data_IF_191169969813
#
_entry.id   IF_191169969813
#
_cell.length_a   1.000
_cell.length_b   1.000
_cell.length_c   1.000
_cell.angle_alpha   90.00
_cell.angle_beta   90.00
_cell.angle_gamma   90.00
#
_symmetry.space_group_name_H-M   'P 1'
#
loop_
_entity.id
_entity.type
_entity.pdbx_description
1 polymer ?
#
# COMPACT_ATOMS: atom_id res chain seq x y z
N UNK A 1 -29.28 27.89 -3.29
CA UNK A 1 -29.31 29.00 -3.74
C UNK A 1 -28.55 28.97 -4.88
N UNK A 2 -27.43 28.25 -5.35
CA UNK A 2 -26.45 28.26 -6.12
C UNK A 2 -27.85 27.89 -7.96
N UNK A 3 -28.31 27.02 -7.39
CA UNK A 3 -29.36 26.25 -8.53
C UNK A 3 -30.52 27.31 -9.10
N UNK A 4 -30.26 28.18 -8.28
CA UNK A 4 -31.64 29.52 -8.88
C UNK A 4 -31.40 30.70 -8.89
N UNK A 5 -29.76 30.95 -8.78
CA UNK A 5 -28.62 31.27 -9.54
C UNK A 5 -28.51 31.56 -10.89
N UNK A 6 -28.93 29.70 -11.18
CA UNK A 6 -28.08 29.59 -12.54
C UNK A 6 -29.34 29.55 -13.55
N UNK A 7 -30.68 29.21 -12.98
CA UNK A 7 -31.74 29.45 -14.06
C UNK A 7 -32.44 30.38 -13.94
N UNK A 8 -32.29 31.58 -13.25
CA UNK A 8 -32.04 33.30 -13.72
C UNK A 8 -31.38 33.96 -14.83
N UNK A 9 -30.12 33.41 -14.32
CA UNK A 9 -29.06 33.76 -15.77
C UNK A 9 -29.50 33.13 -17.43
N UNK A 10 -29.66 31.53 -17.24
CA UNK A 10 -30.55 30.79 -18.10
C UNK A 10 -31.61 31.72 -19.00
N UNK A 11 -32.65 31.96 -17.79
CA UNK A 11 -34.13 32.84 -17.91
C UNK A 11 -33.37 34.25 -18.78
N UNK A 12 -32.48 34.93 -18.12
CA UNK A 12 -31.78 36.10 -18.62
C UNK A 12 -31.57 36.07 -20.32
N UNK A 13 -30.78 35.02 -20.42
CA UNK A 13 -30.34 34.54 -21.65
C UNK A 13 -31.30 34.28 -22.92
N UNK A 14 -32.27 33.65 -22.23
CA UNK A 14 -33.63 33.39 -23.58
C UNK A 14 -33.98 34.29 -23.59
N UNK A 15 -34.20 35.31 -22.66
CA UNK A 15 -35.03 36.78 -23.20
C UNK A 15 -34.29 37.98 -24.08
N UNK A 16 -32.60 37.70 -23.66
CA UNK A 16 -31.95 38.18 -24.45
C UNK A 16 -31.75 37.88 -25.69
N UNK A 17 -31.69 36.53 -26.33
CA UNK A 17 -32.18 35.67 -27.81
C UNK A 17 -32.68 36.39 -27.89
N UNK A 18 -34.32 36.13 -27.48
CA UNK A 18 -35.47 36.70 -28.18
C UNK A 18 -35.60 37.82 -28.45
N UNK A 19 -34.86 38.97 -27.98
CA UNK A 19 -35.02 40.55 -28.44
C UNK A 19 -34.00 40.41 -29.47
N UNK A 20 -33.37 39.92 -29.52
CA UNK A 20 -31.96 40.05 -30.37
C UNK A 20 -32.96 39.21 -31.71
N UNK A 21 -33.30 38.37 -31.65
CA UNK A 21 -34.45 37.43 -32.54
C UNK A 21 -35.47 38.57 -33.19
N UNK A 22 -36.08 38.98 -32.30
CA UNK A 22 -37.09 39.95 -32.73
C UNK A 22 -36.74 41.57 -33.85
N UNK A 23 -35.69 41.71 -33.06
CA UNK A 23 -34.86 43.22 -33.54
C UNK A 23 -34.17 42.21 -35.42
N UNK A 24 -34.03 41.72 -35.10
CA UNK A 24 -33.30 41.16 -36.64
C UNK A 24 -34.36 40.87 -37.51
N UNK A 25 -35.17 40.15 -37.35
CA UNK A 25 -36.40 39.87 -38.29
C UNK A 25 -36.93 41.42 -38.43
N UNK A 26 -37.22 42.30 -37.47
CA UNK A 26 -37.98 43.62 -38.29
C UNK A 26 -37.09 44.50 -38.90
N UNK A 27 -35.91 44.29 -38.83
CA UNK A 27 -34.81 45.18 -39.61
C UNK A 27 -34.88 43.98 -41.17
N UNK A 28 -35.07 42.80 -40.95
CA UNK A 28 -35.22 42.20 -42.51
C UNK A 28 -36.25 42.32 -43.32
N UNK A 29 -37.35 42.80 -42.04
CA UNK A 29 -38.61 42.96 -43.01
C UNK A 29 -38.86 44.25 -43.54
N UNK A 30 -38.29 45.27 -42.88
CA UNK A 30 -38.45 46.69 -42.67
C UNK A 30 -37.35 46.86 -44.45
N UNK A 31 -36.31 46.52 -44.65
CA UNK A 31 -35.68 46.41 -45.77
C UNK A 31 -35.84 45.33 -46.94
N UNK A 32 -37.10 44.75 -46.69
CA UNK A 32 -37.64 44.14 -47.62
C UNK A 32 -39.18 45.08 -48.58
N UNK A 33 -39.61 46.02 -47.67
CA UNK A 33 -40.80 46.68 -47.71
C UNK A 33 -40.12 47.64 -48.31
N UNK A 34 -38.63 48.25 -48.53
CA UNK A 34 -38.46 49.71 -48.99
C UNK A 34 -38.00 49.48 -50.05
N UNK A 35 -38.11 47.77 -50.92
CA UNK A 35 -37.65 47.53 -52.11
C UNK A 35 -36.20 48.08 -52.19
N UNK A 36 -35.36 48.45 -51.27
CA UNK A 36 -33.74 48.42 -51.41
C UNK A 36 -33.18 47.77 -52.31
N UNK A 37 -32.10 47.64 -53.44
CA UNK A 37 -31.73 47.77 -54.12
C UNK A 37 -30.47 47.47 -53.69
N UNK A 38 -29.72 46.64 -52.90
CA UNK A 38 -27.94 46.37 -52.95
C UNK A 38 -27.55 45.87 -54.45
N UNK A 39 -26.44 46.62 -54.52
CA UNK A 39 -25.57 46.50 -55.77
C UNK A 39 -26.45 45.74 -56.95
N UNK A 40 -27.88 46.30 -57.33
CA UNK A 40 -28.56 46.12 -58.94
C UNK A 40 -29.78 44.46 -58.61
N UNK A 41 -29.70 44.15 -57.11
CA UNK A 41 -30.12 43.15 -57.31
C UNK A 41 -31.75 42.72 -57.08
N UNK A 42 -32.96 42.68 -57.30
CA UNK A 42 -34.08 41.66 -57.23
C UNK A 42 -34.26 42.07 -56.26
N UNK A 43 -35.19 43.19 -55.79
CA UNK A 43 -35.58 43.11 -53.95
C UNK A 43 -35.69 42.13 -53.14
N UNK A 44 -36.53 40.99 -53.81
CA UNK A 44 -36.61 39.68 -52.86
C UNK A 44 -35.42 39.12 -52.51
N UNK A 45 -34.12 39.02 -53.40
CA UNK A 45 -33.01 38.48 -52.98
C UNK A 45 -31.48 39.29 -51.81
N UNK A 46 -32.41 40.64 -51.90
CA UNK A 46 -31.68 41.60 -51.11
C UNK A 46 -32.02 41.30 -49.67
N UNK A 47 -33.22 41.39 -49.59
CA UNK A 47 -33.94 41.12 -48.42
C UNK A 47 -33.40 40.18 -47.47
N UNK A 48 -32.71 38.94 -48.56
CA UNK A 48 -32.41 37.78 -47.37
C UNK A 48 -30.67 37.99 -47.39
N UNK A 49 -30.19 38.39 -48.70
CA UNK A 49 -28.76 39.16 -48.11
C UNK A 49 -28.45 39.73 -47.00
N UNK A 50 -28.98 40.57 -46.43
CA UNK A 50 -29.19 41.30 -45.51
C UNK A 50 -29.31 40.97 -44.17
N UNK A 51 -30.55 39.94 -44.25
CA UNK A 51 -30.91 39.63 -42.74
C UNK A 51 -29.88 38.27 -42.25
N UNK A 52 -29.39 37.65 -43.27
CA UNK A 52 -28.49 36.88 -43.31
C UNK A 52 -26.94 37.73 -42.66
N UNK A 53 -26.98 38.55 -43.32
CA UNK A 53 -25.51 39.34 -42.65
C UNK A 53 -25.96 40.70 -41.95
N UNK A 54 -26.87 40.52 -41.86
CA UNK A 54 -27.02 41.14 -39.73
C UNK A 54 -27.18 40.02 -38.50
N UNK A 55 -27.25 38.84 -39.25
CA UNK A 55 -27.19 37.58 -38.08
C UNK A 55 -25.90 36.87 -37.78
N UNK A 56 -24.76 37.63 -38.77
CA UNK A 56 -23.53 37.09 -39.07
C UNK A 56 -22.97 38.41 -38.11
N UNK A 57 -23.09 39.64 -38.26
CA UNK A 57 -22.29 41.05 -37.61
C UNK A 57 -23.06 40.77 -35.69
N UNK A 58 -24.40 40.44 -35.42
CA UNK A 58 -24.75 40.36 -34.38
C UNK A 58 -24.53 38.88 -33.90
N UNK A 59 -24.15 37.59 -34.44
CA UNK A 59 -23.08 36.66 -33.80
C UNK A 59 -21.75 37.14 -33.48
N UNK A 60 -21.07 37.94 -34.59
CA UNK A 60 -19.73 37.92 -34.33
C UNK A 60 -19.20 39.52 -33.34
N UNK A 61 -20.41 39.91 -33.13
CA UNK A 61 -20.33 41.28 -32.34
C UNK A 61 -20.89 40.40 -30.88
N UNK A 62 -21.85 39.64 -30.06
CA UNK A 62 -21.49 38.69 -28.95
C UNK A 62 -20.52 37.94 -28.75
N UNK A 63 -19.87 37.35 -29.58
CA UNK A 63 -18.64 36.79 -29.62
C UNK A 63 -17.35 37.43 -29.17
N UNK A 64 -17.48 38.76 -29.67
CA UNK A 64 -16.15 39.47 -29.64
C UNK A 64 -16.59 40.30 -28.24
N UNK A 65 -18.07 40.65 -27.88
CA UNK A 65 -18.01 41.10 -26.48
C UNK A 65 -17.51 40.34 -25.14
N UNK A 66 -18.23 38.79 -25.69
CA UNK A 66 -18.16 37.95 -24.72
C UNK A 66 -16.35 37.39 -24.41
N UNK A 67 -15.44 37.14 -25.40
CA UNK A 67 -14.16 37.53 -25.65
C UNK A 67 -13.59 38.57 -24.87
N UNK A 68 -13.79 39.80 -24.79
CA UNK A 68 -13.34 41.31 -24.58
C UNK A 68 -14.04 41.29 -23.14
N UNK A 69 -15.02 40.76 -22.48
CA UNK A 69 -15.61 40.80 -21.38
C UNK A 69 -14.99 39.81 -20.56
N UNK A 70 -14.29 38.61 -20.84
CA UNK A 70 -14.59 37.08 -20.21
C UNK A 70 -12.74 36.86 -19.98
N UNK A 71 -11.99 37.12 -19.39
CA UNK A 71 -10.53 36.37 -19.16
C UNK A 71 -10.70 34.68 -19.00
N UNK A 72 -11.60 34.43 -19.12
CA UNK A 72 -11.88 32.55 -18.98
C UNK A 72 -12.44 32.71 -20.65
N UNK A 73 -13.13 33.20 -21.22
CA UNK A 73 -13.75 33.09 -22.27
C UNK A 73 -12.15 33.25 -23.56
N UNK A 74 -11.69 34.14 -23.28
CA UNK A 74 -10.22 34.02 -24.05
C UNK A 74 -9.44 32.79 -23.46
N UNK A 75 -9.56 32.86 -22.39
CA UNK A 75 -8.72 31.26 -21.95
C UNK A 75 -9.07 29.77 -22.57
N UNK A 76 -10.39 29.76 -22.16
CA UNK A 76 -11.14 28.69 -23.16
C UNK A 76 -10.94 28.42 -24.71
N UNK A 77 -11.15 29.74 -25.45
CA UNK A 77 -10.86 30.08 -26.55
C UNK A 77 -9.50 29.82 -26.92
N UNK A 78 -8.09 29.78 -26.89
CA UNK A 78 -7.11 29.92 -27.15
C UNK A 78 -5.70 29.34 -26.30
N UNK A 79 -6.13 28.50 -24.71
CA UNK A 79 -5.43 28.28 -23.71
C UNK A 79 -5.31 26.87 -23.11
N UNK A 80 -7.05 26.26 -23.70
CA UNK A 80 -7.06 25.03 -23.39
C UNK A 80 -5.75 24.28 -23.06
N UNK A 81 -5.30 23.94 -24.51
CA UNK A 81 -3.98 23.10 -24.59
C UNK A 81 -2.96 23.51 -23.20
N UNK A 82 -2.12 25.06 -23.47
CA UNK A 82 -1.63 24.93 -22.18
C UNK A 82 -1.81 24.96 -21.06
N UNK A 83 -2.97 24.55 -20.66
CA UNK A 83 -3.31 24.65 -19.02
C UNK A 83 -3.70 23.06 -19.23
N UNK A 84 -3.66 22.13 -19.64
CA UNK A 84 -3.95 20.89 -20.02
C UNK A 84 -2.71 19.93 -19.94
N UNK A 85 -1.73 20.74 -20.82
CA UNK A 85 -0.26 20.19 -20.21
C UNK A 85 0.59 20.84 -19.30
N UNK A 86 0.00 22.15 -19.00
CA UNK A 86 0.75 21.85 -17.18
C UNK A 86 -0.50 21.57 -15.64
N UNK A 87 -1.92 20.79 -16.02
CA UNK A 87 -2.20 19.82 -15.27
C UNK A 87 -1.47 18.35 -15.24
N UNK A 88 -1.53 18.33 -16.60
CA UNK A 88 -0.60 17.07 -16.85
C UNK A 88 0.94 17.08 -16.26
N UNK A 89 1.84 17.56 -16.45
CA UNK A 89 2.74 17.97 -15.68
C UNK A 89 3.15 18.38 -14.37
N UNK A 90 1.82 19.08 -13.86
CA UNK A 90 2.15 18.70 -12.51
C UNK A 90 1.69 17.38 -12.71
N UNK A 91 1.01 16.72 -12.70
CA UNK A 91 0.42 15.43 -11.96
C UNK A 91 1.66 15.04 -11.91
N UNK A 92 1.98 14.27 -13.45
CA UNK A 92 3.62 13.87 -13.36
C UNK A 92 4.64 14.16 -12.19
N UNK A 93 4.83 15.57 -11.94
CA UNK A 93 5.73 15.84 -11.15
C UNK A 93 5.45 15.76 -9.65
N UNK A 94 4.01 15.52 -9.02
CA UNK A 94 3.48 14.69 -8.05
C UNK A 94 3.33 13.43 -7.90
N UNK A 95 3.42 12.27 -9.12
CA UNK A 95 3.66 11.40 -9.36
C UNK A 95 5.25 10.87 -8.83
N UNK A 96 6.15 12.07 -9.51
CA UNK A 96 7.74 11.79 -9.20
C UNK A 96 8.28 11.91 -7.73
N UNK A 97 7.43 13.20 -7.79
CA UNK A 97 8.16 13.65 -6.13
C UNK A 97 7.52 12.33 -5.13
N UNK A 98 6.01 11.36 -5.31
CA UNK A 98 5.82 10.29 -4.54
C UNK A 98 6.63 9.32 -4.45
N UNK A 99 7.23 8.92 -5.85
CA UNK A 99 8.29 7.50 -5.80
C UNK A 99 9.48 8.65 -5.21
N UNK A 100 9.95 8.95 -5.63
CA UNK A 100 11.33 10.03 -4.83
C UNK A 100 11.01 9.76 -3.28
N UNK A 101 9.75 9.94 -2.90
CA UNK A 101 9.76 9.85 -1.38
C UNK A 101 9.76 8.24 -0.96
N UNK A 102 8.85 7.69 -1.65
CA UNK A 102 9.26 6.00 -1.25
C UNK A 102 10.18 5.66 -1.55
N UNK A 103 11.54 5.97 -2.35
CA UNK A 103 12.21 4.94 -2.82
C UNK A 103 13.43 5.78 -1.65
N UNK A 104 13.72 7.33 -1.07
CA UNK A 104 13.97 7.72 -0.38
C UNK A 104 13.99 7.07 1.09
N UNK A 105 12.51 6.72 1.97
CA UNK A 105 11.98 6.32 3.27
C UNK A 105 12.57 4.68 2.91
N UNK A 106 12.76 4.11 2.28
CA UNK A 106 12.63 2.56 1.91
C UNK A 106 14.49 2.39 1.88
N UNK A 107 15.47 3.44 1.39
CA UNK A 107 16.87 3.46 1.33
C UNK A 107 17.25 4.16 2.62
N UNK A 108 16.82 5.05 3.18
CA UNK A 108 17.18 5.43 4.62
C UNK A 108 16.19 4.41 5.84
N UNK A 109 15.99 3.19 5.48
CA UNK A 109 15.22 2.12 6.56
C UNK A 109 16.42 1.34 6.86
N UNK A 110 16.50 1.69 8.35
CA UNK A 110 18.32 0.80 8.60
C UNK A 110 17.37 -0.83 9.15
N UNK A 111 16.32 -0.52 10.14
CA UNK A 111 15.89 -1.81 10.94
C UNK A 111 13.82 -1.76 10.78
N UNK A 112 13.70 -2.70 9.76
CA UNK A 112 12.14 -2.91 9.57
C UNK A 112 11.81 -2.92 11.27
N UNK A 113 10.14 -2.96 11.67
CA UNK A 113 9.32 -2.97 12.35
C UNK A 113 9.30 -4.25 12.84
N UNK A 114 9.11 -4.61 14.08
CA UNK A 114 8.94 -5.99 14.38
C UNK A 114 10.46 -7.29 13.88
N UNK A 115 11.22 -6.44 13.54
CA UNK A 115 12.03 -7.57 12.67
C UNK A 115 13.10 -7.18 14.39
N UNK A 116 13.92 -8.37 14.51
CA UNK A 116 15.19 -8.76 15.20
C UNK A 116 15.96 -7.50 15.79
N UNK A 117 16.24 -6.85 16.57
CA UNK A 117 17.54 -5.70 16.57
C UNK A 117 18.43 -6.15 17.17
N UNK A 118 18.48 -7.78 17.88
CA UNK A 118 19.17 -8.14 17.91
C UNK A 118 19.79 -9.98 17.28
N UNK A 119 20.94 -9.98 17.14
CA UNK A 119 21.24 -11.44 16.78
C UNK A 119 20.88 -12.74 17.16
N UNK A 120 20.50 -12.93 18.92
CA UNK A 120 19.72 -13.93 19.41
C UNK A 120 18.62 -13.62 20.31
N UNK A 121 17.91 -14.49 20.45
CA UNK A 121 17.20 -14.76 21.54
C UNK A 121 17.21 -14.99 22.55
N UNK A 122 16.29 -15.09 24.23
CA UNK A 122 16.45 -15.59 24.83
C UNK A 122 15.48 -16.44 25.35
N UNK A 123 15.68 -17.63 25.95
CA UNK A 123 14.62 -18.48 27.01
C UNK A 123 14.26 -18.23 28.21
N UNK A 124 13.57 -17.69 28.97
CA UNK A 124 13.02 -17.92 30.02
C UNK A 124 12.24 -18.85 30.55
N UNK A 125 12.42 -19.22 32.20
CA UNK A 125 11.63 -20.56 32.35
C UNK A 125 10.67 -19.78 33.33
N UNK A 126 9.73 -20.52 32.73
CA UNK A 126 8.03 -20.03 33.41
C UNK A 126 7.64 -20.33 34.34
N UNK A 127 8.58 -21.41 34.89
CA UNK A 127 8.03 -21.84 36.40
C UNK A 127 9.04 -21.15 37.43
N UNK A 128 9.82 -20.21 37.05
CA UNK A 128 10.46 -19.22 38.35
C UNK A 128 9.48 -18.46 38.86
N UNK A 129 9.63 -18.10 40.08
CA UNK A 129 9.36 -16.69 40.83
C UNK A 129 9.16 -15.67 40.05
N UNK A 130 7.88 -15.06 40.00
CA UNK A 130 7.99 -13.35 39.43
C UNK A 130 8.95 -12.36 39.20
N UNK A 131 9.53 -12.20 40.66
CA UNK A 131 10.48 -11.19 40.18
C UNK A 131 11.81 -12.11 39.93
N UNK A 132 12.21 -13.01 39.94
CA UNK A 132 13.26 -13.84 39.21
C UNK A 132 13.39 -13.78 37.48
N UNK A 133 11.73 -13.90 36.88
CA UNK A 133 11.42 -13.68 35.36
C UNK A 133 11.98 -12.50 35.49
N UNK A 134 10.78 -11.63 35.74
CA UNK A 134 11.51 -9.64 35.97
C UNK A 134 12.91 -9.49 35.61
N UNK A 135 13.82 -9.82 36.37
CA UNK A 135 15.19 -9.41 36.74
C UNK A 135 15.24 -10.28 35.43
N UNK A 136 15.44 -11.38 34.73
CA UNK A 136 15.96 -12.32 33.68
C UNK A 136 15.60 -11.21 32.58
N UNK A 137 14.36 -10.92 32.49
CA UNK A 137 13.87 -9.98 31.63
C UNK A 137 14.31 -8.47 31.49
N UNK A 138 14.49 -8.02 32.12
CA UNK A 138 15.38 -6.11 32.48
C UNK A 138 16.97 -6.66 32.06
N UNK A 139 17.41 -7.82 32.23
CA UNK A 139 18.98 -8.15 31.83
C UNK A 139 18.65 -8.19 30.77
N UNK A 140 17.59 -9.23 29.94
CA UNK A 140 17.48 -9.39 28.54
C UNK A 140 17.70 -8.31 27.86
N UNK A 141 16.89 -7.38 28.24
CA UNK A 141 16.06 -5.96 27.75
C UNK A 141 17.65 -4.69 27.80
N UNK A 142 18.05 -5.01 28.84
CA UNK A 142 19.22 -3.61 29.20
C UNK A 142 20.58 -4.34 28.02
N UNK A 143 21.06 -5.70 27.89
CA UNK A 143 22.07 -6.36 27.12
C UNK A 143 21.21 -6.46 25.29
N UNK A 144 19.73 -6.39 25.41
CA UNK A 144 19.94 -5.72 23.93
C UNK A 144 19.83 -4.51 23.40
N UNK A 145 19.40 -3.49 24.66
CA UNK A 145 20.14 -1.80 24.42
C UNK A 145 21.06 -1.68 24.02
N UNK A 146 22.49 -2.50 24.91
CA UNK A 146 23.71 -2.52 24.51
C UNK A 146 24.43 -2.82 23.25
N UNK A 147 24.13 -3.82 23.32
CA UNK A 147 24.35 -4.60 22.03
C UNK A 147 23.72 -3.73 20.33
N UNK A 148 22.80 -3.48 20.64
CA UNK A 148 21.72 -2.60 19.63
C UNK A 148 22.43 -0.96 19.62
N UNK A 149 23.18 -0.51 20.63
CA UNK A 149 23.68 0.53 20.48
C UNK A 149 25.28 0.07 19.81
N UNK A 150 25.77 -1.23 19.84
CA UNK A 150 27.35 -1.28 19.54
C UNK A 150 27.11 -1.11 18.20
N UNK A 151 25.75 -2.08 17.81
CA UNK A 151 25.71 -2.65 16.04
C UNK A 151 24.99 -1.50 14.82
N UNK A 152 24.35 -1.21 15.40
CA UNK A 152 23.19 -0.14 14.45
C UNK A 152 23.37 1.32 14.82
N UNK A 153 24.35 2.11 16.02
CA UNK A 153 24.78 3.39 15.62
C UNK A 153 25.98 3.74 14.61
N UNK A 154 26.62 2.72 14.53
CA UNK A 154 27.70 2.92 13.16
C UNK A 154 26.86 2.61 12.19
N UNK A 155 25.95 2.18 12.04
CA UNK A 155 25.39 1.83 10.86
C UNK A 155 24.34 3.66 10.11
N UNK A 156 24.22 3.77 11.31
CA UNK A 156 23.42 5.02 11.04
C UNK A 156 21.99 5.57 11.72
N UNK A 157 22.00 4.98 13.18
CA UNK A 157 21.03 5.12 14.09
C UNK A 157 21.68 6.10 15.16
N UNK A 158 20.95 6.70 16.00
CA UNK A 158 20.50 7.44 17.41
C UNK A 158 20.83 6.16 18.40
N UNK A 159 22.16 6.24 19.53
CA UNK A 159 21.86 5.56 20.41
C UNK A 159 20.52 5.32 21.63
N UNK A 160 20.39 4.56 22.22
CA UNK A 160 18.98 4.69 23.43
C UNK A 160 19.04 5.64 23.96
N UNK A 161 17.99 6.33 24.43
CA UNK A 161 18.11 7.62 25.16
C UNK A 161 17.59 7.74 26.32
N UNK A 162 16.76 6.34 27.11
CA UNK A 162 15.84 6.71 27.78
C UNK A 162 16.37 5.98 28.87
N UNK A 163 16.50 6.18 30.22
CA UNK A 163 16.70 5.65 31.41
C UNK A 163 16.48 4.08 31.70
N UNK A 164 17.48 2.94 31.50
CA UNK A 164 17.24 1.85 31.88
C UNK A 164 16.08 0.88 33.14
N UNK A 165 16.22 1.86 34.26
CA UNK A 165 15.69 1.70 35.71
C UNK A 165 14.49 3.15 35.98
N UNK A 166 13.65 3.28 34.78
CA UNK A 166 12.54 4.06 35.06
C UNK A 166 10.67 2.87 35.26
N UNK A 167 9.87 3.58 35.98
CA UNK A 167 8.66 3.13 35.80
C UNK A 167 8.10 2.76 35.05
N UNK A 168 8.81 2.84 33.85
CA UNK A 168 8.23 2.76 32.44
C UNK A 168 8.67 1.42 31.65
N UNK A 169 10.21 0.65 32.37
CA UNK A 169 10.48 -0.16 32.11
C UNK A 169 9.42 -0.76 32.94
N UNK A 170 10.19 -0.61 34.23
CA UNK A 170 9.61 -1.45 35.11
C UNK A 170 8.18 -2.54 34.89
N UNK A 171 7.38 -1.58 34.66
CA UNK A 171 5.65 -1.88 34.42
C UNK A 171 5.79 -2.74 33.56
N UNK A 172 6.94 -2.48 32.04
CA UNK A 172 6.57 -3.17 30.62
C UNK A 172 7.81 -4.80 31.38
N UNK A 173 7.85 -4.77 32.14
CA UNK A 173 9.17 -6.21 32.75
C UNK A 173 8.31 -6.57 33.57
N UNK A 174 7.55 -6.08 34.08
CA UNK A 174 6.37 -6.96 35.22
C UNK A 174 5.78 -7.21 34.32
N UNK A 175 4.77 -6.63 33.14
CA UNK A 175 3.74 -7.14 32.56
C UNK A 175 3.94 -8.67 31.64
N UNK A 176 5.59 -8.49 31.17
CA UNK A 176 6.20 -9.53 30.67
C UNK A 176 6.55 -10.61 31.07
N UNK A 177 6.97 -10.71 32.24
CA UNK A 177 7.27 -11.72 33.37
C UNK A 177 5.62 -11.96 33.70
N UNK A 178 4.52 -11.52 34.17
CA UNK A 178 3.55 -12.24 34.16
C UNK A 178 2.69 -13.22 32.90
N UNK A 179 3.16 -12.27 31.69
CA UNK A 179 3.04 -13.24 30.48
C UNK A 179 3.70 -14.07 30.63
N UNK A 180 4.42 -14.33 30.78
CA UNK A 180 5.43 -15.69 30.36
C UNK A 180 5.48 -16.48 31.55
N UNK A 181 5.09 -16.06 33.22
CA UNK A 181 4.41 -16.95 33.73
C UNK A 181 3.34 -17.66 33.79
N UNK A 182 2.16 -16.77 33.04
CA UNK A 182 0.43 -17.20 33.43
C UNK A 182 0.56 -17.92 31.94
N UNK A 183 1.21 -17.21 31.01
CA UNK A 183 0.70 -17.98 29.70
C UNK A 183 2.07 -18.83 29.09
N UNK A 184 3.07 -19.00 29.22
CA UNK A 184 4.21 -20.28 28.58
C UNK A 184 4.13 -21.25 29.35
N UNK A 185 3.82 -21.03 30.93
CA UNK A 185 3.74 -22.23 31.54
C UNK A 185 3.16 -23.51 31.30
N UNK A 186 3.62 -24.74 31.18
CA UNK A 186 4.42 -25.03 31.60
C UNK A 186 6.10 -25.18 30.87
N UNK A 187 5.42 -24.82 28.87
CA UNK A 187 6.36 -23.90 28.66
C UNK A 187 7.11 -23.09 28.86
N UNK A 188 8.91 -22.97 28.70
CA UNK A 188 9.60 -21.32 28.63
C UNK A 188 8.75 -20.67 27.95
N UNK A 189 9.38 -19.23 28.26
CA UNK A 189 8.79 -18.03 27.42
C UNK A 189 10.37 -17.56 26.67
N UNK A 190 10.04 -17.50 25.27
CA UNK A 190 11.17 -17.05 24.33
C UNK A 190 11.09 -15.27 24.51
N UNK A 191 12.16 -14.33 24.82
CA UNK A 191 11.57 -13.31 24.48
C UNK A 191 12.51 -12.77 23.50
N UNK A 192 12.54 -11.80 22.40
CA UNK A 192 12.95 -11.36 21.32
C UNK A 192 13.00 -10.32 21.48
N UNK A 193 14.01 -9.10 21.65
CA UNK A 193 14.22 -8.06 21.13
C UNK A 193 14.44 -7.51 20.11
N UNK A 194 12.83 -6.52 19.57
CA UNK A 194 12.70 -6.37 18.18
C UNK A 194 12.64 -5.00 18.17
N UNK A 195 12.63 -4.40 16.94
CA UNK A 195 12.39 -2.73 16.51
C UNK A 195 10.86 -2.30 16.80
N UNK A 196 10.65 -1.41 18.03
CA UNK A 196 9.51 -1.34 18.28
C UNK A 196 8.10 -0.46 17.05
N UNK A 197 9.45 0.22 16.07
CA UNK A 197 9.03 0.73 14.72
C UNK A 197 9.87 0.56 13.82
N UNK A 198 9.32 1.07 12.57
CA UNK A 198 10.41 1.04 11.56
C UNK A 198 11.44 2.90 12.26
N UNK A 199 12.90 1.96 11.94
CA UNK A 199 13.86 2.67 12.37
C UNK A 199 14.58 2.96 11.02
N UNK A 200 14.06 4.42 10.76
CA UNK A 200 15.15 4.88 9.77
C UNK A 200 16.76 5.87 10.16
N UNK A 201 17.27 6.08 9.40
CA UNK A 201 18.76 6.61 9.51
C UNK A 201 18.62 7.70 9.60
N UNK A 202 19.01 8.15 10.82
CA UNK A 202 19.36 9.36 12.71
C UNK A 202 18.34 8.91 13.46
N UNK A 203 17.29 7.77 13.41
CA UNK A 203 16.54 7.55 14.51
C UNK A 203 16.96 7.16 15.83
N UNK A 204 16.89 6.69 17.09
CA UNK A 204 16.92 6.61 17.89
C UNK A 204 16.72 5.33 18.32
N UNK A 205 17.34 4.17 18.78
CA UNK A 205 17.24 2.80 18.82
C UNK A 205 15.68 3.01 19.51
N UNK A 206 14.66 2.08 19.11
CA UNK A 206 13.63 1.77 20.40
C UNK A 206 13.55 0.77 19.95
N UNK A 207 13.63 0.06 20.77
CA UNK A 207 13.26 -1.38 21.16
C UNK A 207 12.02 -1.80 22.06
N UNK A 208 11.36 -2.98 21.65
CA UNK A 208 10.42 -3.75 22.53
C UNK A 208 10.61 -5.29 22.12
N UNK A 209 10.00 -5.26 23.60
CA UNK A 209 10.24 -7.17 23.39
C UNK A 209 8.67 -8.23 22.80
N UNK A 210 9.18 -8.77 22.08
CA UNK A 210 7.75 -9.84 21.70
C UNK A 210 8.26 -11.17 22.21
N UNK A 211 7.27 -12.04 22.76
CA UNK A 211 7.36 -12.69 23.81
C UNK A 211 7.27 -14.09 22.94
N UNK A 212 7.28 -14.99 22.69
CA UNK A 212 6.79 -16.09 22.30
C UNK A 212 6.76 -17.69 23.23
N UNK A 213 5.95 -18.49 23.54
CA UNK A 213 5.70 -19.73 24.42
C UNK A 213 6.59 -20.98 23.76
N UNK A 214 7.77 -21.74 23.97
CA UNK A 214 8.26 -22.91 23.45
C UNK A 214 7.63 -23.46 23.62
N UNK A 215 6.36 -23.94 22.84
CA UNK A 215 5.66 -24.99 22.87
C UNK A 215 6.12 -25.77 22.22
N UNK A 216 5.21 -27.29 21.72
CA UNK A 216 5.39 -28.30 20.78
C UNK A 216 4.18 -27.59 19.77
N UNK A 217 4.59 -27.41 18.84
CA UNK A 217 3.82 -26.84 17.60
C UNK A 217 3.70 -28.20 16.58
N UNK A 218 4.18 -28.64 16.34
CA UNK A 218 3.51 -29.83 15.49
C UNK A 218 4.69 -31.29 16.24
N UNK A 219 3.85 -32.53 15.94
CA UNK A 219 4.34 -33.98 16.24
C UNK A 219 5.26 -34.00 15.08
N UNK A 220 6.62 -35.18 15.04
CA UNK A 220 6.55 -35.77 14.07
C UNK A 220 5.41 -36.33 13.03
N UNK A 221 5.91 -36.29 11.27
CA UNK A 221 5.27 -36.75 10.92
C UNK A 221 3.57 -35.85 10.40
N UNK A 222 3.45 -34.84 11.57
CA UNK A 222 2.38 -34.10 10.95
C UNK A 222 2.52 -33.38 9.48
N UNK A 223 1.24 -32.89 9.00
CA UNK A 223 1.02 -32.29 7.91
C UNK A 223 1.30 -31.18 8.33
N UNK A 224 1.69 -30.18 7.48
CA UNK A 224 1.73 -29.08 7.58
C UNK A 224 1.02 -27.75 6.81
N UNK A 225 1.43 -28.31 5.52
CA UNK A 225 0.59 -27.69 4.25
C UNK A 225 0.52 -28.72 2.86
N UNK A 226 -0.24 -28.52 2.36
CA UNK A 226 0.25 -29.35 0.66
C UNK A 226 -0.71 -28.22 -0.56
N UNK A 227 0.22 -29.42 -1.59
CA UNK A 227 -0.42 -28.46 -2.74
C UNK A 227 -0.87 -30.12 -3.69
N UNK A 228 -1.69 -29.04 -4.39
CA UNK A 228 -2.29 -30.17 -6.02
C UNK A 228 -1.09 -30.03 -7.40
N UNK A 229 -0.66 -31.07 -7.41
CA UNK A 229 0.21 -31.13 -8.51
C UNK A 229 -0.23 -32.22 -9.40
N UNK A 230 -0.06 -32.17 -10.95
CA UNK A 230 -0.13 -33.48 -11.86
C UNK A 230 1.01 -33.85 -11.66
N UNK A 231 1.11 -35.14 -12.00
CA UNK A 231 2.55 -36.04 -12.06
C UNK A 231 2.87 -35.34 -13.82
N UNK A 232 4.21 -35.82 -14.11
CA UNK A 232 5.21 -35.28 -15.29
C UNK A 232 5.13 -33.66 -14.69
N UNK A 233 4.56 -32.71 -14.11
CA UNK A 233 4.95 -31.50 -13.67
C UNK A 233 5.91 -31.09 -12.65
N UNK A 234 6.42 -29.87 -12.73
CA UNK A 234 7.18 -29.25 -11.81
C UNK A 234 6.27 -28.58 -10.88
N UNK A 235 6.81 -29.06 -9.53
CA UNK A 235 6.13 -28.26 -8.50
C UNK A 235 6.73 -27.29 -8.11
N UNK A 236 5.51 -26.29 -7.71
CA UNK A 236 6.14 -25.27 -7.08
C UNK A 236 6.32 -25.24 -5.86
N UNK A 237 7.84 -25.42 -5.45
CA UNK A 237 8.59 -25.79 -4.14
C UNK A 237 8.02 -24.45 -3.23
N UNK A 238 8.35 -23.23 -3.78
CA UNK A 238 8.57 -22.10 -3.25
C UNK A 238 6.35 -21.51 -2.43
N UNK A 239 5.58 -21.52 -3.43
CA UNK A 239 4.30 -21.59 -2.68
C UNK A 239 4.74 -22.77 -1.65
N UNK A 240 4.58 -23.96 -2.18
CA UNK A 240 4.43 -25.10 -0.75
C UNK A 240 5.10 -24.74 0.62
N UNK A 241 6.42 -24.22 0.54
CA UNK A 241 7.01 -23.37 1.69
C UNK A 241 6.31 -22.22 2.65
N UNK A 242 6.17 -21.38 1.60
CA UNK A 242 5.19 -20.48 1.76
C UNK A 242 4.07 -20.16 2.74
N UNK A 243 2.87 -21.65 1.98
CA UNK A 243 2.37 -21.66 2.79
C UNK A 243 2.55 -22.51 4.31
N UNK A 244 3.94 -23.31 4.68
CA UNK A 244 4.82 -24.13 5.00
C UNK A 244 5.04 -23.37 6.46
N UNK A 245 5.28 -21.97 5.75
CA UNK A 245 5.32 -21.23 6.62
C UNK A 245 4.54 -20.03 7.62
N UNK A 246 3.86 -19.96 6.64
CA UNK A 246 2.59 -19.38 6.73
C UNK A 246 1.60 -19.99 8.16
N UNK A 247 1.44 -21.46 7.81
CA UNK A 247 0.99 -22.60 8.70
C UNK A 247 1.62 -22.46 10.53
N UNK A 248 2.82 -22.30 9.90
CA UNK A 248 3.69 -22.64 11.26
C UNK A 248 3.89 -21.47 12.42
N UNK A 249 4.09 -20.14 11.48
CA UNK A 249 3.54 -18.52 12.02
C UNK A 249 1.91 -18.14 12.85
N UNK A 250 1.23 -18.95 12.00
CA UNK A 250 -0.13 -19.04 13.00
C UNK A 250 -0.20 -20.07 14.18
N UNK A 251 0.37 -20.89 14.01
CA UNK A 251 0.46 -21.86 15.32
C UNK A 251 1.48 -21.23 16.60
N UNK A 252 2.28 -20.27 16.29
CA UNK A 252 3.14 -19.28 17.41
C UNK A 252 4.59 -19.70 16.84
N UNK A 253 4.94 -19.96 15.83
CA UNK A 253 6.09 -20.22 15.43
C UNK A 253 6.49 -18.46 14.96
N UNK A 254 7.83 -18.04 15.67
CA UNK A 254 8.04 -16.62 15.36
C UNK A 254 8.48 -16.91 13.83
N UNK A 255 8.53 -15.46 13.03
CA UNK A 255 8.40 -15.22 12.11
C UNK A 255 10.18 -15.34 11.45
N UNK A 256 10.99 -15.43 11.78
CA UNK A 256 12.62 -14.69 12.04
C UNK A 256 13.16 -16.17 13.25
N UNK A 257 12.91 -17.17 13.47
CA UNK A 257 13.60 -18.11 14.29
C UNK A 257 13.52 -19.48 13.01
N UNK A 258 12.59 -19.27 11.65
CA UNK A 258 13.01 -20.04 10.50
C UNK A 258 14.46 -19.48 9.63
N UNK A 259 14.93 -19.79 9.27
CA UNK A 259 16.38 -19.41 8.41
C UNK A 259 14.92 -19.98 7.25
N UNK A 260 15.68 -19.26 6.36
CA UNK A 260 14.71 -19.46 4.52
C UNK A 260 14.82 -21.15 4.19
N UNK A 261 13.33 -21.65 4.94
CA UNK A 261 13.25 -22.88 5.13
C UNK A 261 14.31 -24.08 4.26
N UNK A 262 14.86 -24.79 5.57
CA UNK A 262 15.76 -25.83 4.96
C UNK A 262 15.14 -26.73 3.54
N UNK A 263 16.06 -26.88 2.56
CA UNK A 263 15.86 -27.27 1.46
C UNK A 263 15.60 -29.23 1.88
N UNK A 264 14.14 -29.16 1.89
CA UNK A 264 13.81 -30.22 1.87
C UNK A 264 15.09 -31.69 1.61
N UNK A 265 15.38 -32.10 2.74
CA UNK A 265 15.80 -33.58 2.27
C UNK A 265 15.97 -34.18 1.55
N UNK A 266 14.66 -34.35 0.89
CA UNK A 266 14.39 -35.21 0.24
C UNK A 266 14.04 -34.55 -1.20
N UNK A 267 13.86 -33.61 -1.62
CA UNK A 267 13.25 -32.66 -2.56
C UNK A 267 13.39 -33.25 -3.86
N UNK A 268 15.01 -33.23 -4.11
CA UNK A 268 15.27 -34.20 -5.65
C UNK A 268 15.11 -35.42 -6.03
N UNK A 269 14.67 -36.63 -4.91
CA UNK A 269 14.11 -37.62 -4.95
C UNK A 269 12.57 -37.06 -5.30
N UNK A 270 11.79 -36.82 -4.51
CA UNK A 270 10.24 -36.02 -4.97
C UNK A 270 9.77 -35.59 -6.31
N UNK A 271 10.86 -34.48 -6.98
CA UNK A 271 10.87 -34.32 -8.33
C UNK A 271 10.99 -35.24 -9.16
N UNK A 272 11.80 -35.86 -8.90
CA UNK A 272 12.00 -37.02 -9.88
C UNK A 272 10.91 -38.36 -9.74
N UNK A 273 10.78 -38.27 -8.56
CA UNK A 273 8.97 -39.19 -8.58
C UNK A 273 7.86 -38.86 -9.22
N UNK A 274 7.46 -37.54 -9.26
CA UNK A 274 6.22 -36.92 -9.63
C UNK A 274 7.07 -36.20 -11.12
N UNK A 275 8.38 -36.71 -11.60
CA UNK A 275 8.49 -36.32 -13.20
C UNK A 275 8.15 -37.32 -13.93
N UNK A 276 8.10 -38.99 -13.51
CA UNK A 276 7.41 -40.19 -13.94
C UNK A 276 6.05 -40.55 -13.45
N UNK A 277 5.38 -39.79 -12.65
CA UNK A 277 4.21 -39.70 -12.06
C UNK A 277 3.04 -39.69 -13.32
N UNK A 278 1.62 -40.57 -13.35
CA UNK A 278 1.13 -39.48 -14.22
C UNK A 278 -0.89 -39.63 -13.57
N UNK A 279 -1.15 -38.58 -13.47
CA UNK A 279 -2.36 -38.44 -12.21
C UNK A 279 -2.39 -37.27 -11.28
N UNK A 280 -3.13 -37.04 -10.77
CA UNK A 280 -2.99 -35.80 -9.79
C UNK A 280 -2.61 -36.27 -8.67
N UNK A 281 -1.55 -35.78 -8.32
CA UNK A 281 -1.23 -35.91 -6.48
C UNK A 281 -1.20 -34.92 -5.46
N UNK A 282 -1.14 -35.26 -4.24
CA UNK A 282 -0.91 -34.01 -3.23
C UNK A 282 0.43 -34.33 -2.52
N UNK A 283 1.09 -33.20 -2.73
CA UNK A 283 2.54 -32.89 -2.50
C UNK A 283 2.46 -32.60 -1.08
N UNK A 284 2.90 -32.82 -0.32
CA UNK A 284 2.93 -32.87 1.67
C UNK A 284 3.60 -32.06 2.08
N UNK A 285 4.17 -31.19 2.79
CA UNK A 285 5.17 -31.13 3.89
C UNK A 285 4.48 -31.17 5.50
N UNK A 286 5.61 -32.44 5.46
CA UNK A 286 4.97 -32.71 7.16
C UNK A 286 6.56 -32.67 7.74
N UNK A 287 6.05 -32.69 9.16
CA UNK A 287 7.29 -32.68 9.98
C UNK A 287 8.35 -33.45 10.08
N UNK A 288 9.90 -33.89 9.75
CA UNK A 288 10.78 -34.95 9.90
C UNK A 288 10.56 -34.86 11.58
N UNK A 289 10.49 -34.48 12.92
CA UNK A 289 10.84 -34.51 14.18
C UNK A 289 9.29 -33.44 14.49
N UNK A 290 9.58 -33.63 15.97
CA UNK A 290 9.24 -32.87 16.85
C UNK A 290 9.25 -31.45 16.66
N UNK A 291 9.00 -30.46 16.53
CA UNK A 291 8.37 -29.16 16.03
C UNK A 291 8.35 -28.47 17.25
N UNK A 292 8.86 -27.47 17.85
CA UNK A 292 8.99 -26.39 18.66
C UNK A 292 9.06 -25.17 18.30
N UNK A 293 8.44 -23.86 18.83
CA UNK A 293 8.29 -22.38 18.95
C UNK A 293 9.73 -22.08 18.20
N UNK A 294 10.84 -22.92 18.80
CA UNK A 294 12.06 -22.01 18.28
C UNK A 294 13.08 -23.62 17.85
N UNK A 295 12.77 -24.28 17.24
CA UNK A 295 13.59 -25.76 16.58
C UNK A 295 13.02 -25.34 15.24
N UNK A 296 14.94 -26.14 14.45
CA UNK A 296 14.29 -26.19 13.33
C UNK A 296 13.33 -26.59 12.49
N UNK A 297 12.62 -25.84 11.65
CA UNK A 297 11.45 -26.38 10.87
C UNK A 297 11.59 -27.19 9.88
N UNK A 298 12.26 -28.75 10.39
CA UNK A 298 12.91 -29.93 9.50
C UNK A 298 11.03 -30.13 8.79
N UNK A 299 11.33 -30.25 7.66
CA UNK A 299 10.56 -30.41 6.40
C UNK A 299 10.99 -31.90 6.10
N UNK A 300 9.92 -32.65 5.31
CA UNK A 300 10.02 -33.63 4.74
C UNK A 300 8.94 -33.60 3.46
N UNK A 301 9.05 -33.69 2.43
CA UNK A 301 8.08 -33.72 1.07
C UNK A 301 6.98 -35.42 0.97
N UNK A 302 6.04 -35.22 1.00
CA UNK A 302 5.98 -36.72 0.75
C UNK A 302 4.84 -36.48 -0.14
N UNK A 303 4.36 -37.45 -1.60
CA UNK A 303 3.34 -37.34 -2.53
C UNK A 303 2.41 -38.26 -2.35
N UNK A 304 1.16 -38.16 -2.10
CA UNK A 304 0.08 -39.19 -2.14
C UNK A 304 -0.82 -39.30 -3.28
N UNK A 305 -1.14 -39.73 -3.98
CA UNK A 305 -2.00 -40.39 -4.48
C UNK A 305 -3.40 -39.31 -4.51
N UNK A 306 -4.01 -38.04 -5.33
CA UNK A 306 -5.42 -37.36 -5.11
C UNK A 306 -5.96 -38.70 -5.61
N UNK A 307 -7.34 -39.16 -5.16
CA UNK A 307 -8.41 -39.95 -5.54
C UNK A 307 -9.43 -39.11 -6.39
#
# INVERSE_FOLDING_TARGET
METLLGVSRIAFIVVLAGAIAFIGDRVGHQVGRRRLSLFGLRPKHTSTIVAVGFGMLIALGVTLALLAASHYARTAFFRLGELNAQVASLQKQVQEREQELARTQNENLIQGNQQPITPTYAVVNSNQALAHIHDEVKTIFTNAVKEADRVWVPLGLRPYDKPLDDAEHDHKFNEAASFIRKTCAPASGIVFPVAAHNLFRGDKIAISLNIACNRQLFAKGQEIASINVPGGSVPNIGYLLALTQQAATDRGMPAYTSEPFGNPSNLQAVQHELSRAHGKYRLIARTGANVRAIGPLVIELQLESAK
#
